data_IF_680368669178
#
_entry.id   IF_680368669178
#
_cell.length_a   1.000
_cell.length_b   1.000
_cell.length_c   1.000
_cell.angle_alpha   90.00
_cell.angle_beta   90.00
_cell.angle_gamma   90.00
#
_symmetry.space_group_name_H-M   'P 1'
#
loop_
_entity.id
_entity.type
_entity.pdbx_description
1 polymer ?
#
# COMPACT_ATOMS: atom_id res chain seq x y z
N UNK A 1 7.47 -47.26 33.20
CA UNK A 1 7.41 -48.49 32.01
C UNK A 1 6.48 -47.92 31.40
N UNK A 2 6.45 -47.56 30.27
CA UNK A 2 5.52 -46.65 29.47
C UNK A 2 4.43 -47.70 28.57
N UNK A 3 3.06 -47.39 28.55
CA UNK A 3 2.16 -48.76 28.08
C UNK A 3 2.34 -47.99 26.56
N UNK A 4 2.11 -48.92 25.97
CA UNK A 4 0.90 -49.32 24.50
C UNK A 4 1.59 -48.74 23.22
N UNK A 5 2.09 -49.19 22.12
CA UNK A 5 2.04 -48.89 20.94
C UNK A 5 0.39 -49.21 20.62
N UNK A 6 -0.19 -48.09 20.22
CA UNK A 6 -1.63 -48.25 19.03
C UNK A 6 -1.39 -48.09 17.36
N UNK A 7 -1.74 -49.60 17.57
CA UNK A 7 -1.77 -49.70 15.59
C UNK A 7 -2.73 -48.95 15.04
N UNK A 8 -2.50 -47.94 14.64
CA UNK A 8 -3.72 -47.48 13.51
C UNK A 8 -3.25 -46.33 12.97
N UNK A 9 -2.46 -45.94 12.42
CA UNK A 9 -2.03 -45.18 11.58
C UNK A 9 -1.05 -45.60 10.38
N UNK A 10 -2.28 -46.21 9.56
CA UNK A 10 -2.49 -46.44 8.71
C UNK A 10 -3.07 -45.55 7.50
N UNK A 11 -2.95 -44.89 7.37
CA UNK A 11 -3.53 -43.34 5.97
C UNK A 11 -2.31 -43.62 5.22
N UNK A 12 -2.75 -44.63 3.95
CA UNK A 12 -1.83 -44.55 2.73
C UNK A 12 -1.32 -43.17 2.22
N UNK A 13 -0.40 -42.63 2.10
CA UNK A 13 0.37 -41.92 1.46
C UNK A 13 -0.04 -42.19 -0.31
N UNK A 14 -0.75 -42.07 -1.00
CA UNK A 14 -1.44 -42.45 -2.07
C UNK A 14 -2.02 -41.28 -2.61
N UNK A 15 -1.06 -40.40 -4.01
CA UNK A 15 -1.60 -39.07 -4.82
C UNK A 15 -0.79 -38.41 -3.76
N UNK A 16 0.88 -37.46 -5.02
CA UNK A 16 0.73 -36.15 -5.06
C UNK A 16 -0.52 -34.97 -5.44
N UNK A 17 -0.80 -34.13 -4.19
CA UNK A 17 -1.82 -32.92 -4.64
C UNK A 17 -1.86 -32.62 -6.29
N UNK A 18 -2.54 -33.20 -6.84
CA UNK A 18 -3.06 -32.78 -8.58
C UNK A 18 -2.73 -31.34 -8.37
N UNK A 19 -1.64 -30.38 -9.51
CA UNK A 19 -1.75 -29.60 -9.36
C UNK A 19 -3.02 -28.40 -9.70
N UNK A 20 -3.94 -27.71 -8.76
CA UNK A 20 -5.27 -26.88 -9.05
C UNK A 20 -5.50 -26.59 -7.99
N UNK A 21 -6.13 -27.11 -6.50
CA UNK A 21 -6.80 -26.59 -6.03
C UNK A 21 -6.32 -25.49 -4.82
N UNK A 22 -6.73 -24.55 -5.47
CA UNK A 22 -6.37 -23.26 -4.72
C UNK A 22 -7.41 -23.08 -3.34
N UNK A 23 -6.45 -23.67 -2.41
CA UNK A 23 -7.01 -23.59 -0.86
C UNK A 23 -8.08 -22.18 -0.71
N UNK A 24 -9.22 -22.44 -0.61
CA UNK A 24 -10.00 -21.02 0.30
C UNK A 24 -9.24 -20.27 1.02
N UNK A 25 -8.96 -19.33 1.03
CA UNK A 25 -7.91 -18.15 1.56
C UNK A 25 -9.01 -18.52 2.67
N UNK A 26 -8.70 -18.53 3.73
CA UNK A 26 -9.52 -18.41 5.17
C UNK A 26 -8.67 -16.84 5.63
N UNK A 27 -9.08 -15.85 5.56
CA UNK A 27 -9.62 -14.68 6.12
C UNK A 27 -10.69 -13.79 5.53
N UNK A 28 -11.56 -13.76 6.06
CA UNK A 28 -12.24 -12.66 5.73
C UNK A 28 -11.88 -10.72 5.93
N UNK A 29 -10.75 -10.26 5.81
CA UNK A 29 -10.69 -9.37 5.99
C UNK A 29 -10.08 -8.78 5.45
N UNK A 30 -9.93 -7.06 5.32
CA UNK A 30 -9.71 -5.94 3.75
C UNK A 30 -8.61 -6.35 3.47
N UNK A 31 -8.59 -6.16 2.05
CA UNK A 31 -7.12 -6.94 1.11
C UNK A 31 -6.25 -5.70 0.99
N UNK A 32 -4.92 -5.39 0.72
CA UNK A 32 -4.35 -4.51 0.51
C UNK A 32 -3.76 -4.59 -0.63
N UNK A 33 -3.84 -3.64 -1.68
CA UNK A 33 -3.11 -3.71 -2.85
C UNK A 33 -2.06 -2.72 -2.92
N UNK A 34 -1.25 -3.21 -3.82
CA UNK A 34 0.68 -2.55 -3.13
C UNK A 34 0.90 -2.50 -4.45
N UNK A 35 1.45 -1.40 -4.76
CA UNK A 35 2.17 -0.76 -5.88
C UNK A 35 3.69 -0.56 -5.66
N UNK A 36 4.38 -1.59 -6.20
CA UNK A 36 6.21 -1.88 -5.54
C UNK A 36 6.63 -1.42 -7.23
N UNK A 37 8.29 -1.07 -7.09
CA UNK A 37 8.71 -0.52 -8.23
C UNK A 37 10.05 -1.97 -8.74
N UNK A 38 9.73 -2.29 -9.97
CA UNK A 38 10.51 -3.70 -10.57
C UNK A 38 12.21 -3.61 -10.29
N UNK A 39 12.45 -2.26 -10.31
CA UNK A 39 14.05 -1.77 -10.48
C UNK A 39 14.29 -0.56 -9.71
N UNK A 40 14.95 0.08 -10.87
CA UNK A 40 15.86 1.09 -9.72
C UNK A 40 15.18 2.68 -9.72
N UNK A 41 14.09 2.75 -10.11
CA UNK A 41 13.07 4.09 -9.90
C UNK A 41 12.48 3.92 -10.83
N UNK A 42 11.75 5.15 -11.10
CA UNK A 42 11.31 5.74 -12.91
C UNK A 42 10.32 5.14 -13.44
N UNK A 43 10.22 3.80 -13.01
CA UNK A 43 8.98 2.95 -13.61
C UNK A 43 7.30 3.69 -13.95
N UNK A 44 7.05 4.51 -13.01
CA UNK A 44 5.82 5.37 -13.35
C UNK A 44 4.60 4.84 -12.21
N UNK A 45 5.88 4.45 -11.35
CA UNK A 45 4.55 3.99 -9.72
C UNK A 45 3.53 4.57 -9.72
N UNK A 46 3.46 6.50 -9.52
CA UNK A 46 2.78 7.55 -9.49
C UNK A 46 1.50 7.15 -10.33
N UNK A 47 1.76 7.61 -11.57
CA UNK A 47 0.41 6.59 -12.60
C UNK A 47 -0.20 5.66 -12.42
N UNK A 48 0.44 4.61 -11.62
CA UNK A 48 -0.67 3.28 -11.21
C UNK A 48 -1.20 3.63 -9.88
N UNK A 49 -0.67 4.52 -9.25
CA UNK A 49 -1.39 4.60 -8.01
C UNK A 49 -2.54 5.60 -8.07
N UNK A 50 -2.46 6.38 -8.80
CA UNK A 50 -2.90 7.54 -9.46
C UNK A 50 -4.71 6.95 -9.89
N UNK A 51 -4.52 5.93 -10.62
CA UNK A 51 -5.72 5.12 -11.48
C UNK A 51 -5.98 4.21 -10.04
N UNK A 52 -5.45 3.50 -9.21
CA UNK A 52 -6.22 2.97 -8.07
C UNK A 52 -6.74 3.45 -7.49
N UNK A 53 -6.28 4.43 -6.62
CA UNK A 53 -6.81 5.54 -5.96
C UNK A 53 -8.00 5.72 -6.33
N UNK A 54 -8.67 6.20 -7.84
CA UNK A 54 -9.63 6.28 -8.11
C UNK A 54 -11.42 5.51 -7.21
N UNK A 55 -11.08 4.19 -7.31
CA UNK A 55 -11.48 3.08 -6.49
C UNK A 55 -10.80 2.42 -5.27
N UNK A 56 -10.27 3.71 -4.33
CA UNK A 56 -9.70 3.28 -3.15
C UNK A 56 -10.25 4.33 -2.35
N UNK A 57 -10.71 3.70 -0.27
CA UNK A 57 -11.11 4.82 0.09
C UNK A 57 -9.78 5.30 0.90
N UNK A 58 -8.98 4.29 0.83
CA UNK A 58 -7.47 4.70 1.84
C UNK A 58 -6.32 4.29 0.91
N UNK A 59 -5.31 5.83 0.59
CA UNK A 59 -4.07 5.42 -0.58
C UNK A 59 -3.26 5.94 1.26
N UNK A 60 -1.63 5.21 0.92
CA UNK A 60 -1.13 5.45 1.91
C UNK A 60 0.27 5.16 1.37
N UNK A 61 1.48 6.22 2.16
CA UNK A 61 2.92 5.88 1.93
C UNK A 61 3.56 5.62 2.84
N UNK A 62 4.31 4.10 2.84
CA UNK A 62 5.01 3.45 4.02
C UNK A 62 5.68 3.65 3.67
N UNK A 63 6.94 4.87 2.92
CA UNK A 63 8.60 4.73 2.94
C UNK A 63 8.78 5.36 1.86
N UNK A 64 9.69 6.38 2.04
CA UNK A 64 10.58 6.89 1.31
C UNK A 64 10.40 8.95 1.72
N UNK A 65 11.09 9.42 1.39
CA UNK A 65 11.32 11.22 1.25
C UNK A 65 10.96 11.97 0.40
N UNK A 66 11.49 12.86 -0.12
CA UNK A 66 10.34 13.49 -0.90
C UNK A 66 11.71 13.33 -2.09
N UNK A 67 12.51 12.54 -2.25
CA UNK A 67 13.57 12.28 -3.23
C UNK A 67 13.00 12.30 -4.83
N UNK A 68 11.73 11.97 -4.66
CA UNK A 68 10.71 11.73 -6.03
C UNK A 68 9.72 12.31 -6.18
N UNK A 69 9.25 12.85 -7.14
CA UNK A 69 7.99 13.90 -7.59
C UNK A 69 7.08 12.92 -8.45
N UNK A 70 5.86 13.02 -8.23
CA UNK A 70 5.07 12.59 -9.32
C UNK A 70 4.15 13.78 -9.78
N UNK A 71 3.73 14.45 -11.06
CA UNK A 71 2.93 15.63 -11.29
C UNK A 71 1.55 14.75 -11.59
N UNK A 72 0.62 15.25 -11.67
CA UNK A 72 -0.55 15.37 -11.81
C UNK A 72 -1.32 15.94 -12.43
N UNK A 73 -2.33 16.22 -13.48
CA UNK A 73 -2.92 17.37 -13.90
C UNK A 73 -4.16 17.46 -14.03
N UNK A 74 -5.31 18.09 -13.60
CA UNK A 74 -6.68 17.87 -12.72
C UNK A 74 -6.95 19.24 -13.34
N UNK A 75 -8.37 18.97 -14.47
CA UNK A 75 -9.30 20.27 -14.65
C UNK A 75 -8.17 21.27 -15.45
N UNK A 76 -6.81 21.30 -16.07
CA UNK A 76 -5.70 22.01 -16.35
C UNK A 76 -4.99 22.45 -15.42
N UNK A 77 -5.03 22.11 -14.24
CA UNK A 77 -4.47 22.53 -12.77
C UNK A 77 -3.58 21.34 -12.44
N UNK A 78 -2.18 22.02 -12.45
CA UNK A 78 -0.93 20.94 -12.64
C UNK A 78 -0.80 21.05 -10.94
N UNK A 79 -0.36 19.60 -10.23
CA UNK A 79 0.03 19.19 -9.03
C UNK A 79 1.28 18.40 -8.89
N UNK A 80 2.22 19.08 -7.76
CA UNK A 80 2.77 18.39 -8.06
C UNK A 80 3.64 17.72 -6.60
N UNK A 81 2.99 16.44 -6.71
CA UNK A 81 3.57 15.33 -5.33
C UNK A 81 4.74 15.16 -5.39
N UNK A 82 5.57 15.21 -3.69
CA UNK A 82 6.97 15.08 -3.53
C UNK A 82 6.88 14.05 -2.25
N UNK A 83 5.83 14.15 -1.25
CA UNK A 83 5.49 13.40 -0.28
C UNK A 83 4.48 13.14 -0.11
N UNK A 84 3.18 13.87 -0.33
CA UNK A 84 2.12 12.91 -0.22
C UNK A 84 1.76 12.12 -1.49
N UNK A 85 0.59 11.45 -1.32
CA UNK A 85 0.35 10.45 -2.23
C UNK A 85 -0.13 11.17 -3.26
N UNK A 86 -0.34 11.09 -4.90
CA UNK A 86 -1.03 11.23 -5.60
C UNK A 86 -2.46 10.89 -5.66
N UNK A 87 -3.06 10.33 -5.18
CA UNK A 87 -4.35 9.86 -4.69
C UNK A 87 -5.41 10.89 -3.63
N UNK A 88 -4.53 11.64 -3.56
CA UNK A 88 -5.29 12.62 -2.44
C UNK A 88 -5.92 13.72 -3.22
N UNK A 89 -6.29 13.75 -4.72
CA UNK A 89 -6.87 14.60 -5.53
C UNK A 89 -8.12 13.55 -5.23
N UNK A 90 -8.38 13.03 -4.89
CA UNK A 90 -9.34 12.33 -4.70
C UNK A 90 -10.46 12.60 -3.42
N UNK A 91 -10.97 13.48 -3.13
CA UNK A 91 -11.60 14.10 -2.21
C UNK A 91 -12.32 12.82 -0.92
N UNK A 92 -12.85 11.84 -1.87
CA UNK A 92 -13.66 10.72 -0.56
C UNK A 92 -12.39 9.88 -0.65
N UNK A 93 -10.96 9.52 -0.80
CA UNK A 93 -10.20 8.86 -0.40
C UNK A 93 -9.33 9.56 0.21
N UNK A 94 -8.97 8.98 2.15
CA UNK A 94 -8.14 9.38 2.98
C UNK A 94 -6.87 9.42 2.67
N UNK A 95 -6.01 10.14 2.77
CA UNK A 95 -4.46 9.93 2.53
C UNK A 95 -3.62 9.96 3.82
N UNK A 96 -2.70 8.69 4.00
CA UNK A 96 -2.11 8.36 4.45
C UNK A 96 -1.12 8.30 4.63
N UNK A 97 0.09 9.12 5.66
CA UNK A 97 1.16 8.82 5.46
C UNK A 97 1.96 8.30 6.57
N UNK A 98 3.07 7.26 6.62
CA UNK A 98 3.17 5.91 7.44
C UNK A 98 4.78 6.89 7.90
N UNK A 99 5.10 7.35 8.83
CA UNK A 99 6.46 7.82 9.36
C UNK A 99 7.15 7.21 10.16
N UNK A 100 8.02 6.10 8.90
CA UNK A 100 8.82 4.98 9.31
C UNK A 100 10.20 5.71 10.51
N UNK A 101 10.15 6.83 10.12
CA UNK A 101 11.88 7.33 11.17
C UNK A 101 11.52 9.24 11.28
N UNK A 102 12.11 9.25 12.20
CA UNK A 102 11.28 10.93 12.82
C UNK A 102 12.39 11.79 11.93
N UNK A 103 12.07 11.81 11.19
CA UNK A 103 12.88 12.77 10.04
C UNK A 103 12.16 14.03 10.79
N UNK A 104 13.00 15.20 11.57
CA UNK A 104 12.74 16.30 12.21
C UNK A 104 12.26 17.39 10.98
N UNK A 105 12.66 17.29 9.77
CA UNK A 105 12.18 18.17 8.69
C UNK A 105 10.61 17.75 7.60
N UNK A 106 10.13 16.61 8.26
CA UNK A 106 8.81 16.02 7.91
C UNK A 106 8.26 16.89 7.98
N UNK A 107 7.34 17.03 9.10
CA UNK A 107 6.42 17.99 9.47
C UNK A 107 6.80 19.41 8.40
N UNK A 108 8.08 20.00 8.23
CA UNK A 108 8.09 21.15 7.36
C UNK A 108 8.23 20.56 5.99
N UNK A 109 8.44 19.63 5.82
CA UNK A 109 8.04 19.60 4.01
C UNK A 109 6.64 19.29 3.73
N UNK A 110 6.03 18.40 4.93
CA UNK A 110 4.10 18.58 4.25
C UNK A 110 4.01 20.13 4.43
N UNK A 111 3.97 20.66 5.53
CA UNK A 111 3.45 21.84 5.66
C UNK A 111 3.21 23.21 4.33
N UNK A 112 4.55 22.43 3.71
CA UNK A 112 5.43 23.28 2.07
C UNK A 112 4.28 22.61 1.24
N UNK A 113 4.00 21.48 0.72
CA UNK A 113 3.32 20.50 0.11
C UNK A 113 1.52 21.00 0.47
N UNK A 114 1.19 20.97 1.74
CA UNK A 114 -0.08 20.93 2.01
C UNK A 114 -0.40 22.72 1.78
N UNK A 115 0.35 23.67 1.90
CA UNK A 115 -0.03 25.08 1.26
C UNK A 115 -1.17 24.92 -0.11
N UNK A 116 -0.97 23.81 -0.82
CA UNK A 116 -1.52 24.28 -1.99
C UNK A 116 -2.40 23.06 -1.87
N UNK A 117 -2.81 22.36 -1.19
CA UNK A 117 -3.75 21.30 -1.02
C UNK A 117 -4.97 21.61 0.14
N UNK A 118 -4.86 22.70 0.57
CA UNK A 118 -5.69 22.57 1.93
C UNK A 118 -7.36 22.15 1.65
N UNK A 119 -7.86 21.64 1.17
CA UNK A 119 -9.29 20.73 1.04
C UNK A 119 -9.33 19.41 1.20
N UNK A 120 -7.97 18.84 1.40
CA UNK A 120 -8.19 16.90 1.30
C UNK A 120 -7.84 16.68 2.79
N UNK A 121 -8.60 15.20 3.09
CA UNK A 121 -8.07 14.93 4.19
C UNK A 121 -7.11 14.27 4.00
N UNK A 122 -5.95 14.68 5.03
CA UNK A 122 -4.76 13.76 5.55
C UNK A 122 -4.87 13.56 6.65
N UNK A 123 -3.89 12.20 6.84
CA UNK A 123 -4.34 11.66 8.24
C UNK A 123 -2.85 11.15 7.88
N UNK A 124 -1.90 11.56 9.63
CA UNK A 124 -1.10 11.36 9.50
C UNK A 124 -0.29 10.63 10.86
N UNK A 125 0.00 9.41 10.77
CA UNK A 125 0.48 8.29 11.75
C UNK A 125 1.78 8.31 12.20
N UNK A 126 2.49 8.16 13.46
CA UNK A 126 3.68 8.38 13.56
C UNK A 126 4.03 6.95 14.84
#
# INVERSE_FOLDING_TARGET
MSSGWSANDHKSYTNPPSAGVKRPRADSGNRVTVVLGAQWGDEGKGKVVDLLATESDIVCRCQGGNNAGHTVVVEGTEYDFHLLPSGIINTKCISLIVAISPHPYLPLFLAKEKNTLFSFPIMYLV
#
